data_IF_241477383002
#
_entry.id   IF_241477383002
#
_cell.length_a   1.000
_cell.length_b   1.000
_cell.length_c   1.000
_cell.angle_alpha   90.00
_cell.angle_beta   90.00
_cell.angle_gamma   90.00
#
_symmetry.space_group_name_H-M   'P 1'
#
loop_
_entity.id
_entity.type
_entity.pdbx_description
1 polymer ?
#
# COMPACT_ATOMS: atom_id res chain seq x y z
N UNK A 1 -14.62 45.73 -10.29
CA UNK A 1 -15.48 44.77 -9.69
C UNK A 1 -15.11 43.24 -10.21
N UNK A 2 -14.52 42.49 -9.29
CA UNK A 2 -14.89 41.05 -9.93
C UNK A 2 -14.97 40.39 -11.36
N UNK A 3 -13.18 40.19 -11.76
CA UNK A 3 -13.02 39.51 -12.98
C UNK A 3 -13.13 37.87 -12.31
N UNK A 4 -13.69 37.42 -12.78
CA UNK A 4 -14.25 35.96 -12.95
C UNK A 4 -13.29 34.75 -13.34
N UNK A 5 -11.90 34.74 -12.74
CA UNK A 5 -11.16 34.08 -13.51
C UNK A 5 -11.71 32.57 -13.62
N UNK A 6 -12.21 32.22 -14.40
CA UNK A 6 -12.32 30.65 -15.16
C UNK A 6 -11.07 29.82 -14.68
N UNK A 7 -11.32 29.64 -12.83
CA UNK A 7 -10.37 28.46 -12.81
C UNK A 7 -10.74 26.87 -13.76
N UNK A 8 -9.77 26.62 -14.59
CA UNK A 8 -9.99 25.91 -15.31
C UNK A 8 -9.66 24.67 -14.53
N UNK A 9 -11.20 24.06 -14.20
CA UNK A 9 -11.42 22.74 -13.80
C UNK A 9 -11.60 22.08 -14.80
N UNK A 10 -9.83 21.65 -14.96
CA UNK A 10 -10.12 20.36 -16.04
C UNK A 10 -10.73 19.04 -15.00
N UNK A 11 -11.87 18.77 -15.59
CA UNK A 11 -12.74 17.81 -14.83
C UNK A 11 -12.22 16.69 -16.52
N UNK A 12 -11.20 16.15 -15.91
CA UNK A 12 -11.42 14.86 -16.98
C UNK A 12 -12.36 14.22 -16.75
N UNK A 13 -13.06 14.86 -18.17
CA UNK A 13 -14.65 13.58 -18.03
C UNK A 13 -14.30 12.42 -18.93
N UNK A 14 -13.00 11.81 -18.64
CA UNK A 14 -12.93 10.20 -19.57
C UNK A 14 -14.24 9.70 -19.26
N UNK A 15 -15.16 8.97 -19.37
CA UNK A 15 -16.20 8.27 -18.90
C UNK A 15 -15.55 7.07 -18.48
N UNK A 16 -14.47 6.70 -18.92
CA UNK A 16 -13.50 5.46 -18.43
C UNK A 16 -12.93 5.64 -17.02
N UNK A 17 -12.32 7.08 -16.39
CA UNK A 17 -12.04 7.52 -15.02
C UNK A 17 -13.07 7.42 -13.86
N UNK A 18 -14.56 7.74 -14.83
CA UNK A 18 -15.65 7.78 -13.87
C UNK A 18 -15.79 6.86 -12.06
N UNK A 19 -15.82 5.38 -13.01
CA UNK A 19 -15.10 4.36 -12.19
C UNK A 19 -14.21 4.10 -11.10
N UNK A 20 -13.25 4.68 -11.78
CA UNK A 20 -12.10 4.80 -10.85
C UNK A 20 -12.42 4.85 -9.06
N UNK A 21 -12.07 3.83 -8.36
CA UNK A 21 -11.47 3.75 -6.94
C UNK A 21 -11.23 4.76 -6.41
N UNK A 22 -10.25 6.10 -6.66
CA UNK A 22 -10.25 7.57 -6.38
C UNK A 22 -10.42 8.25 -6.74
N UNK A 23 -12.11 8.35 -7.49
CA UNK A 23 -13.01 9.40 -7.85
C UNK A 23 -14.11 9.55 -6.85
N UNK A 24 -14.25 10.72 -5.92
CA UNK A 24 -15.51 10.55 -5.32
C UNK A 24 -16.20 9.47 -4.55
N UNK A 25 -16.90 9.09 -4.62
CA UNK A 25 -17.67 7.76 -3.08
C UNK A 25 -17.62 6.50 -3.62
N UNK A 26 -16.37 6.47 -4.58
CA UNK A 26 -16.63 4.98 -5.63
C UNK A 26 -15.62 4.29 -4.82
N UNK A 27 -14.85 4.41 -3.94
CA UNK A 27 -14.15 4.02 -3.27
C UNK A 27 -14.52 3.34 -1.59
N UNK A 28 -15.52 4.22 -1.71
CA UNK A 28 -16.17 4.19 0.19
C UNK A 28 -17.52 3.33 0.35
N UNK A 29 -18.32 3.23 -1.38
CA UNK A 29 -19.64 2.35 -0.99
C UNK A 29 -19.13 0.58 -1.37
N UNK A 30 -19.98 0.39 -0.43
CA UNK A 30 -19.89 -0.77 -0.24
C UNK A 30 -21.14 -1.73 -1.44
N UNK A 31 -21.33 -2.63 -1.97
CA UNK A 31 -22.95 -3.07 -2.53
C UNK A 31 -23.28 -3.86 -1.02
N UNK A 32 -24.91 -3.64 -1.31
CA UNK A 32 -25.91 -4.69 -0.21
C UNK A 32 -24.98 -6.06 -0.88
N UNK A 33 -25.06 -6.34 0.84
CA UNK A 33 -24.79 -8.03 0.73
C UNK A 33 -23.04 -8.15 1.25
N UNK A 34 -22.11 -7.70 -0.03
CA UNK A 34 -20.86 -7.41 0.20
C UNK A 34 -20.07 -7.37 1.46
N UNK A 35 -20.52 -6.50 2.26
CA UNK A 35 -20.28 -6.15 3.56
C UNK A 35 -21.06 -7.66 4.81
N UNK A 36 -21.62 -7.76 4.52
CA UNK A 36 -22.37 -9.41 4.91
C UNK A 36 -21.26 -10.63 4.62
N UNK A 37 -20.99 -10.56 3.56
CA UNK A 37 -19.86 -11.58 2.95
C UNK A 37 -18.27 -11.53 3.37
N UNK A 38 -18.01 -10.27 3.42
CA UNK A 38 -16.97 -9.63 4.55
C UNK A 38 -16.69 -10.08 5.50
N UNK A 39 -18.10 -9.99 6.31
CA UNK A 39 -18.05 -9.93 7.85
C UNK A 39 -18.05 -11.75 8.35
N UNK A 40 -18.82 -12.50 7.56
CA UNK A 40 -18.82 -14.07 7.28
C UNK A 40 -17.34 -14.86 7.16
N UNK A 41 -16.54 -13.63 6.10
CA UNK A 41 -15.01 -13.99 6.05
C UNK A 41 -14.41 -14.38 7.02
N UNK A 42 -14.13 -13.22 7.54
CA UNK A 42 -13.53 -12.75 8.76
C UNK A 42 -13.61 -13.67 9.86
N UNK A 43 -15.35 -14.08 10.52
CA UNK A 43 -15.39 -14.40 10.91
C UNK A 43 -15.53 -15.88 11.46
N UNK A 44 -15.20 -16.53 9.67
CA UNK A 44 -15.60 -17.99 9.45
C UNK A 44 -13.73 -18.25 9.52
N UNK A 45 -13.19 -17.68 9.16
CA UNK A 45 -11.78 -17.43 9.30
C UNK A 45 -11.09 -17.59 10.41
N UNK A 46 -11.03 -17.05 11.12
CA UNK A 46 -10.75 -16.44 12.33
C UNK A 46 -11.41 -17.12 13.63
N UNK A 47 -12.82 -17.53 13.67
CA UNK A 47 -13.29 -18.05 15.28
C UNK A 47 -14.05 -19.54 14.78
N UNK A 48 -14.47 -19.64 13.56
CA UNK A 48 -15.69 -21.03 13.13
C UNK A 48 -14.45 -22.22 12.67
N UNK A 49 -13.73 -21.86 11.91
CA UNK A 49 -12.52 -22.63 11.62
C UNK A 49 -11.84 -23.67 13.03
N UNK A 50 -11.54 -25.19 12.80
CA UNK A 50 -11.01 -26.08 13.71
C UNK A 50 -9.12 -25.39 14.15
N UNK A 51 -8.91 -25.32 15.39
CA UNK A 51 -7.28 -25.05 15.44
C UNK A 51 -6.50 -26.10 14.78
N UNK A 52 -5.27 -26.09 14.47
CA UNK A 52 -4.30 -26.43 14.39
C UNK A 52 -3.04 -26.03 15.08
N UNK A 53 -2.04 -27.29 14.96
CA UNK A 53 -0.88 -27.14 15.33
C UNK A 53 -0.02 -25.98 14.74
N UNK A 54 0.26 -24.77 14.80
CA UNK A 54 0.84 -23.68 13.93
C UNK A 54 2.19 -23.96 14.21
N UNK A 55 2.84 -25.22 14.50
CA UNK A 55 4.06 -25.82 14.77
C UNK A 55 4.31 -26.61 13.47
N UNK A 56 3.76 -27.22 13.06
CA UNK A 56 3.58 -28.41 12.14
C UNK A 56 3.45 -27.68 10.56
N UNK A 57 4.75 -27.72 10.35
CA UNK A 57 4.90 -27.23 8.39
C UNK A 57 3.69 -28.19 7.71
N UNK A 58 3.11 -29.32 8.13
CA UNK A 58 2.15 -29.73 7.04
C UNK A 58 0.49 -29.43 7.35
N UNK A 59 0.58 -29.06 8.65
CA UNK A 59 -0.77 -28.99 8.89
C UNK A 59 -1.08 -27.11 8.79
N UNK A 60 0.14 -26.12 8.51
CA UNK A 60 -0.16 -24.81 8.10
C UNK A 60 -0.28 -25.25 6.36
N UNK A 61 0.88 -26.15 5.67
CA UNK A 61 0.26 -26.23 4.24
C UNK A 61 -1.05 -26.67 3.80
N UNK A 62 -1.36 -27.27 4.63
CA UNK A 62 -3.01 -27.79 3.96
C UNK A 62 -3.72 -26.58 4.25
N UNK A 63 -3.98 -26.24 5.69
CA UNK A 63 -4.94 -24.85 6.39
C UNK A 63 -4.70 -23.67 4.75
N UNK A 64 -3.36 -23.54 4.78
CA UNK A 64 -3.40 -22.55 3.46
C UNK A 64 -4.13 -22.53 2.27
N UNK A 65 -4.02 -24.19 1.47
CA UNK A 65 -4.49 -24.51 0.82
C UNK A 65 -5.63 -24.70 1.03
N UNK A 66 -6.45 -24.86 2.00
CA UNK A 66 -8.22 -24.94 2.64
C UNK A 66 -8.70 -23.44 2.60
N UNK A 67 -7.67 -22.43 2.48
CA UNK A 67 -7.79 -21.17 2.78
C UNK A 67 -7.97 -20.25 1.53
N UNK A 68 -7.03 -20.94 0.47
CA UNK A 68 -6.86 -20.10 -0.70
C UNK A 68 -8.29 -21.06 -1.54
N UNK A 69 -8.59 -22.46 -0.87
CA UNK A 69 -9.41 -22.74 -1.85
C UNK A 69 -11.36 -22.10 -1.66
N UNK A 70 -11.31 -21.78 0.12
CA UNK A 70 -12.50 -21.39 0.66
C UNK A 70 -12.70 -19.90 -0.06
N UNK A 71 -11.29 -18.85 -0.37
CA UNK A 71 -11.65 -17.63 -0.94
C UNK A 71 -12.13 -17.91 -2.81
N UNK A 72 -11.85 -18.74 -3.41
CA UNK A 72 -11.61 -19.47 -4.84
C UNK A 72 -13.37 -19.39 -4.43
N UNK A 73 -13.89 -20.47 -3.99
CA UNK A 73 -15.49 -21.06 -4.08
C UNK A 73 -16.06 -19.67 -3.52
N UNK A 74 -15.88 -18.90 -2.95
CA UNK A 74 -16.68 -17.96 -2.03
C UNK A 74 -16.53 -16.68 -2.87
N UNK A 75 -15.11 -16.19 -4.13
CA UNK A 75 -15.11 -15.56 -4.61
C UNK A 75 -14.18 -14.15 -3.93
N UNK A 76 -13.80 -14.45 -2.74
CA UNK A 76 -13.05 -13.05 -2.30
C UNK A 76 -11.96 -13.26 -2.73
N UNK A 77 -10.94 -12.01 -2.29
CA UNK A 77 -10.21 -11.82 -2.29
C UNK A 77 -9.18 -12.06 -1.16
N UNK A 78 -8.19 -13.46 -1.07
CA UNK A 78 -7.19 -13.82 0.10
C UNK A 78 -6.37 -12.58 0.77
N UNK A 79 -6.40 -12.90 1.72
CA UNK A 79 -5.31 -11.65 2.16
C UNK A 79 -4.29 -12.22 3.54
N UNK A 80 -3.32 -11.39 3.66
CA UNK A 80 -2.20 -12.20 4.69
C UNK A 80 -3.19 -11.77 6.02
N UNK A 81 -4.03 -10.84 6.63
CA UNK A 81 -4.87 -11.25 8.02
C UNK A 81 -5.38 -12.10 7.95
N UNK A 82 -6.62 -12.75 6.82
CA UNK A 82 -7.00 -13.72 7.03
C UNK A 82 -6.52 -15.16 7.04
N UNK A 83 -5.34 -15.08 6.37
CA UNK A 83 -3.86 -16.58 6.50
C UNK A 83 -4.18 -16.51 7.56
N UNK A 84 -3.16 -15.88 8.33
CA UNK A 84 -2.36 -15.66 9.79
C UNK A 84 -3.71 -16.09 10.66
N UNK A 85 -5.16 -15.49 10.70
CA UNK A 85 -5.99 -16.04 11.26
C UNK A 85 -6.24 -16.99 11.52
N UNK A 86 -6.37 -17.79 10.28
CA UNK A 86 -6.65 -19.23 10.12
C UNK A 86 -5.81 -20.40 10.47
N UNK A 87 -4.65 -19.66 11.14
CA UNK A 87 -3.11 -20.88 11.60
C UNK A 87 -3.00 -20.26 13.42
N UNK A 88 -4.03 -19.35 13.47
CA UNK A 88 -4.58 -18.88 15.08
C UNK A 88 -3.18 -18.33 14.88
N UNK A 89 -2.65 -17.18 14.71
CA UNK A 89 -1.23 -17.05 14.65
C UNK A 89 -1.48 -15.43 14.18
N UNK A 90 -0.98 -13.98 15.34
CA UNK A 90 -0.90 -12.80 15.02
C UNK A 90 0.77 -12.43 13.69
N UNK A 91 0.45 -11.33 13.76
CA UNK A 91 1.66 -10.64 12.49
C UNK A 91 2.68 -11.41 13.09
N UNK A 92 2.74 -10.13 14.55
CA UNK A 92 4.50 -10.51 15.29
C UNK A 92 4.47 -11.56 15.67
N UNK A 93 4.03 -12.05 16.10
CA UNK A 93 4.56 -13.70 16.22
C UNK A 93 4.78 -14.11 15.05
N UNK A 94 4.18 -14.79 14.17
CA UNK A 94 4.58 -15.31 12.78
C UNK A 94 6.32 -14.48 12.68
N UNK A 95 6.39 -13.23 12.21
CA UNK A 95 7.54 -12.96 12.29
C UNK A 95 8.58 -13.31 13.10
N UNK A 96 8.42 -12.93 14.24
CA UNK A 96 9.16 -13.40 15.38
C UNK A 96 9.58 -14.84 15.13
N UNK A 97 8.62 -15.83 14.74
CA UNK A 97 8.90 -17.41 14.32
C UNK A 97 10.24 -17.14 13.36
N UNK A 98 9.69 -16.38 12.30
CA UNK A 98 10.57 -16.33 11.12
C UNK A 98 11.81 -16.16 10.77
N UNK A 99 12.00 -15.29 11.83
CA UNK A 99 13.20 -14.55 12.38
C UNK A 99 14.10 -15.74 12.98
N UNK A 100 13.46 -16.12 14.23
CA UNK A 100 13.98 -17.03 15.06
C UNK A 100 14.41 -18.30 14.42
N UNK A 101 13.74 -19.15 13.24
CA UNK A 101 14.04 -20.26 12.96
C UNK A 101 13.53 -20.16 11.40
N UNK A 102 15.05 -19.69 10.22
CA UNK A 102 14.88 -18.56 9.24
C UNK A 102 14.76 -19.74 8.18
N UNK A 103 15.16 -20.69 8.43
CA UNK A 103 15.65 -22.14 7.72
C UNK A 103 14.60 -23.15 7.71
N UNK A 104 13.52 -23.35 9.05
CA UNK A 104 12.96 -24.37 9.65
C UNK A 104 11.88 -24.60 8.27
N UNK A 105 11.43 -25.42 8.17
CA UNK A 105 10.74 -26.37 7.18
C UNK A 105 9.06 -25.73 7.63
N UNK A 106 8.46 -25.41 8.82
CA UNK A 106 7.73 -24.49 9.17
C UNK A 106 7.80 -23.02 8.64
N UNK A 107 8.99 -22.18 8.75
CA UNK A 107 8.97 -21.31 8.33
C UNK A 107 9.10 -20.99 6.89
N UNK A 108 10.29 -22.17 6.08
CA UNK A 108 9.28 -22.29 4.79
C UNK A 108 7.94 -21.99 4.14
N UNK A 109 6.90 -22.92 4.82
CA UNK A 109 5.97 -23.36 4.54
C UNK A 109 5.20 -21.82 4.69
N UNK A 110 5.47 -21.00 5.73
CA UNK A 110 5.04 -19.68 6.07
C UNK A 110 5.27 -18.74 4.87
N UNK A 111 6.83 -18.73 4.59
CA UNK A 111 6.99 -17.70 3.44
C UNK A 111 6.35 -18.34 2.02
N UNK A 112 6.25 -19.33 1.64
CA UNK A 112 5.37 -19.97 0.46
C UNK A 112 4.25 -19.33 0.24
N UNK A 113 3.54 -19.65 1.48
CA UNK A 113 1.68 -18.93 1.40
C UNK A 113 1.64 -17.51 1.57
N UNK A 114 2.81 -16.85 2.37
CA UNK A 114 3.10 -15.62 1.70
C UNK A 114 3.10 -14.96 0.57
N UNK A 115 4.41 -15.63 -0.55
CA UNK A 115 4.86 -15.18 -1.48
C UNK A 115 3.88 -16.00 -2.43
N UNK A 116 2.85 -16.49 -2.13
CA UNK A 116 1.23 -16.80 -2.70
C UNK A 116 0.28 -15.36 -2.86
N UNK A 117 0.37 -14.75 -1.61
CA UNK A 117 -0.09 -13.84 -1.67
C UNK A 117 0.09 -12.74 -2.18
N UNK A 118 1.48 -12.43 -1.97
CA UNK A 118 2.35 -11.38 -2.78
C UNK A 118 1.99 -11.31 -4.08
N UNK A 119 2.44 -12.78 -4.91
CA UNK A 119 1.84 -12.82 -6.26
C UNK A 119 0.25 -12.31 -6.78
N UNK A 120 -0.64 -12.86 -5.91
CA UNK A 120 -1.97 -12.37 -6.00
C UNK A 120 -2.10 -10.76 -5.99
N UNK A 121 -1.30 -10.20 -5.14
CA UNK A 121 -1.63 -8.73 -5.12
C UNK A 121 -0.72 -7.83 -6.55
N UNK A 122 -0.07 -8.39 -6.80
CA UNK A 122 0.82 -8.17 -7.80
C UNK A 122 -0.51 -8.53 -9.07
N UNK A 123 -0.76 -9.41 -9.17
CA UNK A 123 -1.81 -9.57 -10.53
C UNK A 123 -3.00 -8.57 -10.21
N UNK A 124 -3.56 -8.70 -9.07
CA UNK A 124 -4.76 -7.71 -9.26
C UNK A 124 -4.21 -6.34 -9.63
N UNK A 125 -2.91 -5.74 -9.22
CA UNK A 125 -2.28 -4.57 -9.43
C UNK A 125 -2.64 -4.33 -10.69
N UNK A 126 -1.58 -5.44 -11.45
CA UNK A 126 -0.98 -5.49 -12.93
C UNK A 126 -2.46 -5.19 -14.18
N UNK A 127 -3.78 -5.86 -13.52
CA UNK A 127 -4.79 -6.12 -14.05
C UNK A 127 -6.11 -4.71 -13.88
N UNK A 128 -5.46 -3.49 -13.10
CA UNK A 128 -5.96 -2.43 -12.46
C UNK A 128 -7.26 -3.22 -11.58
N UNK A 129 -7.06 -3.85 -11.12
CA UNK A 129 -8.07 -4.47 -9.96
C UNK A 129 -7.63 -4.22 -8.40
N UNK A 130 -6.38 -3.68 -8.38
CA UNK A 130 -6.17 -3.09 -6.95
C UNK A 130 -5.94 -1.40 -7.09
N UNK A 131 -6.12 -0.74 -6.08
CA UNK A 131 -5.65 0.72 -6.32
C UNK A 131 -4.63 0.74 -5.92
N UNK A 132 -3.92 1.43 -7.08
CA UNK A 132 -2.32 1.58 -7.31
C UNK A 132 -1.31 2.41 -5.66
N UNK A 133 -2.16 3.03 -5.09
CA UNK A 133 -1.91 3.24 -3.13
C UNK A 133 -1.82 1.86 -2.51
N UNK A 134 -3.10 1.70 -2.79
CA UNK A 134 -3.35 0.46 -1.66
C UNK A 134 -1.97 -0.99 -2.37
N UNK A 135 -1.85 -1.10 -3.42
CA UNK A 135 -0.83 -1.55 -3.55
C UNK A 135 0.66 -1.23 -3.40
N UNK A 136 0.92 -0.46 -3.59
CA UNK A 136 1.92 0.41 -2.86
C UNK A 136 2.53 -0.20 -1.57
N UNK A 137 1.36 0.17 -0.75
CA UNK A 137 1.07 0.29 0.29
C UNK A 137 1.51 -0.95 1.32
N UNK A 138 0.46 -2.13 0.82
CA UNK A 138 0.68 -3.57 0.97
C UNK A 138 1.64 -3.76 0.41
N UNK A 139 2.56 -3.74 -0.27
CA UNK A 139 4.03 -4.50 -0.50
C UNK A 139 4.97 -3.81 0.02
N UNK A 140 4.81 -2.55 0.48
CA UNK A 140 5.92 -2.27 1.31
C UNK A 140 5.68 -2.79 2.91
N UNK A 141 4.22 -3.06 3.02
CA UNK A 141 4.14 -3.37 4.45
C UNK A 141 4.33 -4.98 4.38
N UNK A 142 4.08 -5.87 3.67
CA UNK A 142 4.00 -7.43 3.44
C UNK A 142 5.31 -8.04 2.90
N UNK A 143 5.52 -7.63 1.80
CA UNK A 143 6.54 -7.56 1.24
C UNK A 143 7.82 -7.56 1.17
N UNK A 144 8.07 -5.71 1.59
CA UNK A 144 9.64 -5.59 2.09
C UNK A 144 9.85 -4.55 1.26
N UNK A 145 9.00 -3.98 -0.22
CA UNK A 145 9.43 -3.31 -0.68
C UNK A 145 9.76 -2.17 -0.20
N UNK A 146 10.70 -1.02 -0.77
CA UNK A 146 11.06 0.02 -0.41
C UNK A 146 10.82 1.73 -1.34
N UNK A 147 10.56 2.28 -1.58
CA UNK A 147 11.02 3.33 -2.76
C UNK A 147 12.25 3.96 -2.68
N UNK A 148 13.18 4.21 -3.84
CA UNK A 148 14.19 4.12 -4.17
C UNK A 148 13.93 5.62 -4.97
N UNK A 149 14.28 7.10 -4.16
CA UNK A 149 14.70 7.93 -4.46
C UNK A 149 16.17 8.38 -4.84
N UNK A 150 16.74 8.82 -6.03
CA UNK A 150 18.20 9.32 -6.45
C UNK A 150 17.60 10.97 -6.15
N UNK A 151 18.11 11.33 -5.40
CA UNK A 151 18.05 12.96 -5.02
C UNK A 151 19.56 13.56 -5.52
N UNK A 152 19.99 13.61 -6.81
CA UNK A 152 20.62 14.53 -7.56
C UNK A 152 21.02 16.21 -7.01
N UNK A 153 21.91 15.80 -5.80
CA UNK A 153 22.40 17.29 -5.02
C UNK A 153 23.30 18.33 -6.14
N UNK A 154 22.59 18.87 -7.23
CA UNK A 154 23.46 19.41 -7.94
C UNK A 154 24.33 20.55 -7.49
N UNK A 155 25.41 20.64 -7.53
CA UNK A 155 26.23 21.65 -6.67
C UNK A 155 25.92 22.94 -6.80
N UNK A 156 24.93 23.87 -5.56
CA UNK A 156 24.93 25.34 -6.16
C UNK A 156 25.99 25.20 -6.80
N UNK A 157 26.23 26.59 -7.39
CA UNK A 157 27.32 27.25 -8.24
C UNK A 157 27.80 27.84 -6.81
N UNK A 158 29.00 27.56 -6.53
CA UNK A 158 29.71 28.07 -5.45
C UNK A 158 29.40 29.83 -5.76
N UNK A 159 28.73 30.67 -4.66
CA UNK A 159 28.79 32.10 -5.05
C UNK A 159 29.87 33.02 -5.06
N UNK A 160 30.89 31.84 -3.49
CA UNK A 160 31.85 32.77 -2.96
C UNK A 160 32.80 32.27 -3.22
N UNK A 161 33.50 32.40 -4.65
CA UNK A 161 35.21 32.14 -4.81
C UNK A 161 35.38 33.76 -5.56
N UNK A 162 34.53 34.67 -5.91
CA UNK A 162 35.34 36.07 -6.74
C UNK A 162 34.37 37.14 -6.67
N UNK A 163 33.44 36.95 -5.80
CA UNK A 163 32.16 38.30 -5.79
C UNK A 163 32.88 39.57 -4.66
N UNK A 164 33.17 40.36 -5.05
CA UNK A 164 33.64 41.51 -4.11
C UNK A 164 32.49 42.11 -2.71
N UNK A 165 32.62 42.00 -1.83
CA UNK A 165 31.97 42.28 -0.71
C UNK A 165 30.38 43.78 -1.36
N UNK A 166 30.77 44.01 -2.26
CA UNK A 166 29.45 45.28 -3.09
C UNK A 166 28.62 44.72 -3.76
N UNK A 167 29.18 43.53 -4.57
CA UNK A 167 28.08 43.12 -5.58
C UNK A 167 27.61 41.28 -4.41
N UNK A 168 28.15 41.32 -3.50
CA UNK A 168 27.18 40.34 -2.41
C UNK A 168 26.04 41.34 -1.84
N UNK A 169 26.24 42.30 -1.54
CA UNK A 169 25.51 43.39 -0.99
C UNK A 169 24.33 43.73 -1.81
N UNK A 170 24.60 44.03 -2.94
CA UNK A 170 23.71 43.82 -4.03
C UNK A 170 22.68 42.56 -4.25
N UNK A 171 22.81 41.67 -4.35
CA UNK A 171 22.50 40.32 -4.28
C UNK A 171 21.58 40.56 -3.09
N UNK A 172 21.92 40.54 -2.18
CA UNK A 172 21.24 40.57 -0.74
C UNK A 172 19.68 41.64 -0.33
N UNK A 173 20.00 42.85 -0.71
CA UNK A 173 18.95 43.76 -1.67
C UNK A 173 18.37 43.55 -2.79
N UNK A 174 18.54 42.58 -3.63
CA UNK A 174 17.25 42.16 -4.47
C UNK A 174 16.25 41.29 -3.89
N UNK A 175 17.04 40.19 -2.91
CA UNK A 175 16.32 38.94 -2.29
C UNK A 175 15.44 39.58 -0.96
N UNK A 176 15.47 40.36 -0.83
CA UNK A 176 14.77 41.22 -0.04
C UNK A 176 13.14 41.41 -0.73
N UNK A 177 12.19 40.27 -0.29
CA UNK A 177 11.06 40.68 -1.06
C UNK A 177 10.33 41.62 -0.58
N UNK A 178 10.17 42.76 -1.83
CA UNK A 178 9.17 43.91 -0.79
C UNK A 178 8.01 43.19 -1.13
N UNK A 179 7.58 43.63 -0.09
CA UNK A 179 6.14 43.02 0.71
C UNK A 179 5.51 44.82 -0.15
N UNK A 180 4.57 43.56 -0.93
CA UNK A 180 3.50 44.42 -2.29
C UNK A 180 2.60 44.79 -0.94
N UNK A 181 2.75 46.44 -0.58
CA UNK A 181 1.26 47.03 0.36
C UNK A 181 0.38 46.72 -1.04
N UNK A 182 -0.68 45.47 -0.90
CA UNK A 182 -2.11 45.69 -2.15
C UNK A 182 -3.27 46.69 -1.49
N UNK A 183 -3.21 48.02 -2.12
CA UNK A 183 -3.93 48.85 -2.51
C UNK A 183 -5.50 48.01 -2.73
#
# INVERSE_FOLDING_TARGET
>A
MGGKGSGNKMAYKNAKGAKSPVIGDNGLSVKPGEMADIVRHCVTTGMIWPEIDNKDPEQLQQRAMEYFNYCIENDIKPGNLGLYATWGIDRRTLYSQMQREPSSLRTVTIKKSLDILSAIREQLAANGKLNPVTAIFWQKNFDGLKDQQEVILEPRKQIEAEQSPEEVQQMLEQDIPIDVEIE
#
